data_IF_796657284585
#
_entry.id   IF_796657284585
#
_cell.length_a   1.000
_cell.length_b   1.000
_cell.length_c   1.000
_cell.angle_alpha   90.00
_cell.angle_beta   90.00
_cell.angle_gamma   90.00
#
_symmetry.space_group_name_H-M   'P 1'
#
loop_
_entity.id
_entity.type
_entity.pdbx_description
1 polymer ?
#
# COMPACT_ATOMS: atom_id res chain seq x y z
N UNK A 1 4.52 -13.79 74.60
CA UNK A 1 4.42 -14.10 73.21
C UNK A 1 2.81 -14.39 73.13
N UNK A 2 1.70 -14.24 73.47
CA UNK A 2 0.51 -13.89 73.48
C UNK A 2 0.34 -12.72 72.64
N UNK A 3 1.06 -11.65 72.75
CA UNK A 3 1.03 -10.20 72.25
C UNK A 3 1.46 -10.06 70.89
N UNK A 4 2.51 -10.92 71.11
CA UNK A 4 3.40 -11.15 69.58
C UNK A 4 2.96 -11.95 68.10
N UNK A 5 1.92 -13.07 69.24
CA UNK A 5 0.77 -13.73 67.99
C UNK A 5 0.10 -13.40 67.02
N UNK A 6 -0.83 -12.07 68.34
CA UNK A 6 -1.94 -11.31 67.82
C UNK A 6 -1.23 -10.17 66.93
N UNK A 7 0.03 -9.80 66.98
CA UNK A 7 0.30 -8.98 66.32
C UNK A 7 0.77 -9.65 64.27
N UNK A 8 1.09 -11.03 64.99
CA UNK A 8 1.33 -11.31 63.25
C UNK A 8 0.24 -12.05 62.94
N UNK A 9 -0.69 -12.29 63.24
CA UNK A 9 -2.17 -12.45 62.96
C UNK A 9 -2.78 -11.42 62.19
N UNK A 10 -2.62 -10.23 62.60
CA UNK A 10 -3.21 -9.01 62.05
C UNK A 10 -2.30 -8.48 60.55
N UNK A 11 -0.84 -8.38 60.99
CA UNK A 11 -0.17 -8.26 59.61
C UNK A 11 -0.18 -8.95 58.33
N UNK A 12 -0.52 -10.60 59.17
CA UNK A 12 -0.90 -11.58 58.14
C UNK A 12 -2.41 -11.34 57.12
N UNK A 13 -3.66 -11.06 58.15
CA UNK A 13 -4.78 -10.54 57.64
C UNK A 13 -4.25 -9.10 56.98
N UNK A 14 -3.78 -8.23 57.18
CA UNK A 14 -3.42 -7.44 56.65
C UNK A 14 -2.57 -7.31 55.22
N UNK A 15 -1.67 -8.52 55.30
CA UNK A 15 -1.12 -8.27 53.95
C UNK A 15 -1.59 -9.48 53.11
N UNK A 16 -2.91 -10.35 53.38
CA UNK A 16 -3.85 -11.39 52.65
C UNK A 16 -4.91 -9.60 51.96
N UNK A 17 -5.13 -8.90 52.72
CA UNK A 17 -6.41 -8.05 52.59
C UNK A 17 -5.92 -7.15 51.37
N UNK A 18 -4.61 -6.71 51.21
CA UNK A 18 -3.84 -5.97 50.42
C UNK A 18 -3.57 -6.71 48.92
N UNK A 19 -2.96 -7.63 49.46
CA UNK A 19 -2.58 -8.72 47.99
C UNK A 19 -4.17 -8.79 47.28
N UNK A 20 -5.45 -9.00 48.12
CA UNK A 20 -7.04 -9.18 47.32
C UNK A 20 -7.33 -7.56 46.79
N UNK A 21 -6.77 -6.71 47.31
CA UNK A 21 -7.14 -5.12 46.77
C UNK A 21 -6.21 -4.89 45.56
N UNK A 22 -4.75 -5.68 45.66
CA UNK A 22 -4.18 -5.58 44.17
C UNK A 22 -4.60 -6.30 43.14
N UNK A 23 -5.04 -7.75 43.11
CA UNK A 23 -5.71 -8.16 42.41
C UNK A 23 -6.93 -7.65 41.76
N UNK A 24 -7.91 -6.77 42.55
CA UNK A 24 -9.14 -6.57 42.48
C UNK A 24 -8.77 -4.96 41.20
N UNK A 25 -7.70 -4.52 41.79
CA UNK A 25 -7.20 -2.72 40.79
C UNK A 25 -6.58 -3.94 39.50
N UNK A 26 -5.59 -4.87 39.73
CA UNK A 26 -5.37 -5.16 38.34
C UNK A 26 -6.38 -5.82 37.50
N UNK A 27 -7.64 -6.51 38.13
CA UNK A 27 -8.95 -6.35 37.28
C UNK A 27 -9.63 -5.91 36.77
N UNK A 28 -9.64 -4.70 37.43
CA UNK A 28 -10.15 -3.55 37.05
C UNK A 28 -9.64 -2.80 35.82
N UNK A 29 -8.07 -2.72 36.26
CA UNK A 29 -7.63 -2.07 35.00
C UNK A 29 -7.36 -2.97 33.75
N UNK A 30 -7.23 -4.50 33.60
CA UNK A 30 -7.50 -4.99 32.38
C UNK A 30 -8.78 -4.73 32.36
N UNK A 31 -9.98 -4.56 32.63
CA UNK A 31 -11.11 -4.30 32.36
C UNK A 31 -11.27 -2.95 31.36
N UNK A 32 -10.80 -1.78 31.98
CA UNK A 32 -10.93 -0.53 31.19
C UNK A 32 -10.13 -0.63 30.09
N UNK A 33 -8.76 -1.39 29.89
CA UNK A 33 -8.01 -1.78 28.80
C UNK A 33 -8.58 -2.26 27.79
N UNK A 34 -9.74 -3.28 27.93
CA UNK A 34 -10.82 -3.95 27.17
C UNK A 34 -11.41 -3.10 26.90
N UNK A 35 -12.55 -1.92 27.51
CA UNK A 35 -13.12 -1.15 26.91
C UNK A 35 -12.90 -0.31 26.36
N UNK A 36 -11.54 0.88 26.98
CA UNK A 36 -10.64 1.49 25.66
C UNK A 36 -10.49 0.84 24.07
N UNK A 37 -10.36 -0.86 24.39
CA UNK A 37 -10.10 -1.25 23.23
C UNK A 37 -11.10 -1.45 22.05
N UNK A 38 -12.46 -1.86 22.87
CA UNK A 38 -13.77 -1.66 21.89
C UNK A 38 -14.16 -0.19 21.71
N UNK A 39 -13.90 0.42 21.91
CA UNK A 39 -14.36 1.80 22.35
C UNK A 39 -13.46 2.47 21.27
N UNK A 40 -12.24 2.30 21.13
CA UNK A 40 -11.07 2.52 19.88
C UNK A 40 -11.86 1.94 18.55
N UNK A 41 -12.02 0.19 18.48
CA UNK A 41 -12.56 0.02 17.36
C UNK A 41 -13.92 0.02 17.23
N UNK A 42 -14.96 0.66 17.89
CA UNK A 42 -15.96 1.43 17.25
C UNK A 42 -16.05 2.64 16.62
N UNK A 43 -14.88 3.51 17.19
CA UNK A 43 -14.83 4.70 16.79
C UNK A 43 -14.57 4.74 15.18
N UNK A 44 -13.39 3.71 14.91
CA UNK A 44 -12.80 3.65 13.64
C UNK A 44 -13.68 3.26 13.12
N UNK A 45 -14.47 2.19 13.40
CA UNK A 45 -15.36 1.79 12.37
C UNK A 45 -16.65 2.84 11.87
N UNK A 46 -17.52 3.83 13.02
CA UNK A 46 -17.77 5.25 13.00
C UNK A 46 -16.96 5.85 11.72
N UNK A 47 -15.62 6.07 11.73
CA UNK A 47 -15.19 6.83 11.16
C UNK A 47 -14.82 6.33 9.64
N UNK A 48 -14.77 4.59 9.63
CA UNK A 48 -14.44 4.21 8.33
C UNK A 48 -16.03 4.36 7.89
N UNK A 49 -16.68 4.33 8.22
CA UNK A 49 -18.45 4.21 7.67
C UNK A 49 -18.52 5.66 6.81
N UNK A 50 -18.11 6.91 7.72
CA UNK A 50 -18.65 8.12 7.69
C UNK A 50 -17.32 8.84 6.17
N UNK A 51 -16.26 8.03 6.28
CA UNK A 51 -15.36 7.99 5.03
C UNK A 51 -15.81 7.63 3.80
N UNK A 52 -16.18 6.12 3.84
CA UNK A 52 -17.08 5.69 2.60
C UNK A 52 -18.38 6.43 2.37
N UNK A 53 -18.70 6.91 3.06
CA UNK A 53 -20.19 7.67 3.08
C UNK A 53 -20.07 9.20 1.85
N UNK A 54 -18.60 10.01 2.71
CA UNK A 54 -18.06 11.08 1.75
C UNK A 54 -17.56 10.48 0.86
N UNK A 55 -16.84 9.73 0.39
CA UNK A 55 -16.05 9.24 -0.96
C UNK A 55 -17.26 9.10 -1.61
N UNK A 56 -18.43 8.37 -1.27
CA UNK A 56 -19.61 7.83 -2.14
C UNK A 56 -20.34 9.19 -2.92
N UNK A 57 -20.35 10.20 -1.90
CA UNK A 57 -20.63 11.58 -1.96
C UNK A 57 -20.47 12.61 -3.08
N UNK A 58 -18.91 12.47 -2.98
CA UNK A 58 -17.62 13.44 -3.57
C UNK A 58 -17.77 12.88 -5.24
N UNK A 59 -17.39 11.47 -5.06
CA UNK A 59 -17.12 10.59 -6.34
C UNK A 59 -18.17 10.59 -7.34
N UNK A 60 -19.59 11.02 -7.15
CA UNK A 60 -20.48 10.48 -7.90
C UNK A 60 -20.36 11.96 -9.28
N UNK A 61 -19.63 12.76 -8.83
CA UNK A 61 -19.18 13.97 -9.73
C UNK A 61 -18.28 14.10 -10.57
N UNK A 62 -16.99 12.59 -10.52
CA UNK A 62 -16.43 12.49 -11.12
C UNK A 62 -16.50 12.06 -12.44
N UNK A 63 -16.19 12.51 -13.90
CA UNK A 63 -16.65 12.18 -14.69
C UNK A 63 -15.66 11.46 -15.42
N UNK A 64 -14.77 12.35 -15.50
CA UNK A 64 -13.40 12.94 -16.51
C UNK A 64 -12.15 13.05 -15.58
N UNK A 65 -10.97 13.26 -16.30
CA UNK A 65 -9.91 13.14 -15.91
C UNK A 65 -9.34 14.64 -14.97
N UNK A 66 -10.34 15.65 -15.25
CA UNK A 66 -9.62 16.82 -14.86
C UNK A 66 -10.22 17.05 -13.55
N UNK A 67 -11.50 16.45 -13.32
CA UNK A 67 -12.60 16.21 -11.78
C UNK A 67 -11.43 15.01 -11.41
N UNK A 68 -11.33 14.30 -11.83
CA UNK A 68 -10.22 13.04 -10.84
C UNK A 68 -9.35 13.66 -10.36
N UNK A 69 -8.33 14.69 -11.05
CA UNK A 69 -7.27 15.42 -10.46
C UNK A 69 -7.38 16.31 -9.57
N UNK A 70 -8.75 17.06 -9.36
CA UNK A 70 -9.14 17.87 -8.70
C UNK A 70 -9.13 17.29 -7.22
N UNK A 71 -10.05 15.93 -7.60
CA UNK A 71 -10.54 15.42 -6.21
C UNK A 71 -9.15 14.42 -6.00
N UNK A 72 -7.78 14.39 -6.27
CA UNK A 72 -7.00 13.54 -5.98
C UNK A 72 -5.70 14.28 -5.03
N UNK A 73 -6.17 15.85 -5.58
CA UNK A 73 -4.92 17.07 -4.62
C UNK A 73 -5.23 16.72 -3.21
N UNK A 74 -4.50 17.64 -2.60
CA UNK A 74 -4.21 17.48 -1.16
C UNK A 74 -5.66 18.63 -0.54
N UNK A 75 -5.99 17.75 0.18
CA UNK A 75 -6.96 18.26 0.92
C UNK A 75 -6.66 18.61 2.56
N UNK A 76 -7.00 20.00 2.97
CA UNK A 76 -6.90 20.10 4.60
C UNK A 76 -7.38 19.56 5.31
N UNK A 77 -6.68 19.03 6.62
CA UNK A 77 -7.15 17.95 7.90
C UNK A 77 -8.25 18.72 8.50
N UNK A 78 -9.55 17.99 8.30
CA UNK A 78 -10.83 18.65 8.62
C UNK A 78 -10.54 18.55 10.20
N UNK A 79 -10.95 19.76 10.97
CA UNK A 79 -10.68 19.37 13.08
C UNK A 79 -12.51 20.51 13.16
N UNK A 80 -12.73 20.20 13.94
CA UNK A 80 -13.90 20.61 15.26
C UNK A 80 -13.43 22.28 15.45
N UNK A 81 -14.61 22.94 15.88
CA UNK A 81 -13.81 23.84 15.96
C UNK A 81 -13.13 24.19 17.61
N UNK A 82 -12.89 23.11 18.19
CA UNK A 82 -12.62 23.01 19.68
C UNK A 82 -11.10 22.35 19.67
N UNK A 83 -10.81 21.79 18.15
CA UNK A 83 -9.62 20.89 18.33
C UNK A 83 -9.68 19.92 18.67
N UNK A 84 -10.88 18.92 19.22
CA UNK A 84 -10.68 17.73 19.88
C UNK A 84 -10.72 16.45 18.87
N UNK A 85 -11.28 16.61 17.83
CA UNK A 85 -10.96 15.85 16.58
C UNK A 85 -10.35 16.79 14.64
N UNK A 86 -9.67 15.65 14.84
CA UNK A 86 -8.45 16.21 13.30
C UNK A 86 -8.67 14.78 12.53
N UNK A 87 -8.99 15.33 11.80
CA UNK A 87 -9.13 14.10 9.99
C UNK A 87 -8.22 14.42 9.18
N UNK A 88 -7.17 14.02 8.73
CA UNK A 88 -6.43 14.01 7.28
C UNK A 88 -6.23 12.99 6.36
N UNK A 89 -6.50 13.32 5.23
CA UNK A 89 -6.84 12.26 4.14
C UNK A 89 -5.99 12.49 3.07
N UNK A 90 -5.16 11.51 2.82
CA UNK A 90 -4.27 11.62 1.54
C UNK A 90 -5.04 10.42 0.50
N UNK A 91 -5.25 11.17 -0.46
CA UNK A 91 -5.60 9.86 -1.86
C UNK A 91 -4.40 10.06 -2.98
N UNK A 92 -4.60 8.64 -3.19
CA UNK A 92 -3.49 8.69 -4.39
C UNK A 92 -4.19 6.96 -5.50
N UNK A 93 -4.37 7.81 -6.88
CA UNK A 93 -4.58 7.06 -8.25
C UNK A 93 -3.75 5.60 -7.90
N UNK A 94 -4.13 4.38 -7.94
CA UNK A 94 -3.66 2.97 -7.88
C UNK A 94 -3.11 3.18 -9.56
N UNK A 95 -3.76 3.67 -10.28
CA UNK A 95 -3.41 3.62 -11.48
C UNK A 95 -2.63 3.92 -11.90
N UNK A 96 -1.49 5.09 -11.49
CA UNK A 96 -0.12 5.45 -11.76
C UNK A 96 0.73 4.68 -12.09
N UNK A 97 0.46 3.23 -11.24
CA UNK A 97 1.58 2.45 -11.89
C UNK A 97 0.98 0.41 -11.87
N UNK A 98 2.14 0.08 -12.74
CA UNK A 98 1.45 -1.76 -13.14
C UNK A 98 1.38 -2.38 -11.98
N UNK A 99 -0.08 -2.67 -12.11
CA UNK A 99 -0.73 -3.86 -11.01
C UNK A 99 1.00 -5.15 -10.66
N UNK A 100 1.49 -5.13 -9.65
CA UNK A 100 2.68 -6.50 -9.61
C UNK A 100 1.71 -7.92 -9.89
N UNK A 101 1.05 -8.05 -9.35
CA UNK A 101 -0.53 -8.90 -9.60
C UNK A 101 -0.46 -9.74 -11.19
N UNK A 102 -0.16 -8.59 -11.87
CA UNK A 102 -1.28 -8.56 -13.08
C UNK A 102 0.12 -9.19 -14.16
N UNK A 103 1.38 -8.90 -13.76
CA UNK A 103 2.57 -9.49 -14.54
C UNK A 103 2.42 -10.86 -15.14
N UNK A 104 2.35 -11.89 -14.28
CA UNK A 104 3.00 -12.94 -14.85
C UNK A 104 1.55 -13.77 -15.13
N UNK A 105 1.61 -14.40 -16.46
CA UNK A 105 0.75 -15.63 -16.88
C UNK A 105 -0.15 -16.51 -16.08
N UNK A 106 -1.51 -16.18 -15.96
CA UNK A 106 -2.13 -17.19 -15.33
C UNK A 106 -2.41 -18.06 -16.26
N UNK A 107 -2.46 -18.10 -17.50
CA UNK A 107 -3.17 -18.98 -18.79
C UNK A 107 -2.30 -20.53 -18.61
N UNK A 108 -1.71 -20.66 -17.84
CA UNK A 108 -0.71 -21.46 -17.73
C UNK A 108 -1.55 -22.84 -16.87
N UNK A 109 -1.17 -24.27 -17.58
CA UNK A 109 -1.63 -25.41 -17.28
C UNK A 109 -1.02 -25.71 -15.42
N UNK A 110 -2.10 -26.89 -14.58
CA UNK A 110 -1.99 -26.88 -13.44
C UNK A 110 -0.47 -27.46 -13.56
N UNK A 111 0.43 -27.25 -12.71
CA UNK A 111 1.94 -27.57 -12.85
C UNK A 111 2.80 -26.99 -13.55
N UNK A 112 2.50 -26.40 -14.26
CA UNK A 112 3.65 -25.21 -15.02
C UNK A 112 3.92 -23.96 -14.15
N UNK A 113 4.91 -23.81 -13.81
CA UNK A 113 5.80 -22.55 -13.20
C UNK A 113 5.29 -21.44 -14.04
N UNK A 114 4.92 -19.99 -13.49
CA UNK A 114 3.88 -19.02 -13.98
C UNK A 114 4.99 -18.01 -14.82
N UNK A 115 5.64 -18.06 -15.89
CA UNK A 115 5.88 -17.22 -16.78
C UNK A 115 5.81 -15.53 -16.35
N UNK A 116 6.73 -14.72 -16.55
CA UNK A 116 6.42 -13.09 -16.82
C UNK A 116 6.17 -13.07 -18.07
N UNK A 117 5.08 -12.19 -18.44
CA UNK A 117 4.62 -12.07 -19.50
C UNK A 117 5.45 -11.11 -20.13
N UNK A 118 5.92 -11.43 -21.32
CA UNK A 118 7.23 -10.79 -22.41
C UNK A 118 6.90 -9.68 -22.32
N UNK A 119 5.94 -8.40 -22.44
CA UNK A 119 5.61 -7.41 -21.83
C UNK A 119 6.30 -6.40 -21.07
N UNK A 120 6.62 -7.15 -20.25
CA UNK A 120 7.29 -6.71 -19.13
C UNK A 120 8.63 -6.67 -18.47
N UNK A 121 9.35 -7.92 -19.41
CA UNK A 121 10.94 -7.68 -19.60
C UNK A 121 11.78 -6.64 -20.31
N UNK A 122 11.43 -5.32 -20.99
CA UNK A 122 11.81 -4.11 -21.33
C UNK A 122 11.67 -3.41 -19.86
N UNK A 123 10.82 -3.42 -19.14
CA UNK A 123 10.52 -2.42 -17.80
C UNK A 123 11.48 -3.20 -16.63
N UNK A 124 11.74 -4.31 -16.51
CA UNK A 124 12.65 -4.81 -15.32
C UNK A 124 13.91 -4.83 -15.84
N UNK A 125 14.39 -4.65 -17.07
CA UNK A 125 16.13 -4.30 -17.45
C UNK A 125 16.03 -3.09 -17.48
N UNK A 126 15.29 -2.10 -17.77
CA UNK A 126 15.44 -0.54 -17.42
C UNK A 126 15.31 -0.29 -16.04
N UNK A 127 14.88 -1.51 -14.63
CA UNK A 127 14.69 -1.23 -12.99
C UNK A 127 16.35 -1.94 -13.00
N UNK A 128 16.64 -2.71 -13.82
CA UNK A 128 18.12 -3.16 -13.42
C UNK A 128 19.25 -2.61 -13.31
N UNK A 129 19.18 -1.86 -15.15
CA UNK A 129 20.23 -1.46 -15.66
C UNK A 129 20.35 0.33 -15.15
N UNK A 130 19.36 0.87 -14.24
CA UNK A 130 19.53 2.21 -14.18
C UNK A 130 19.76 2.18 -12.50
N UNK A 131 19.02 1.11 -11.67
CA UNK A 131 19.74 1.25 -10.49
C UNK A 131 20.51 0.32 -10.27
N UNK A 132 21.22 -0.47 -11.02
CA UNK A 132 22.85 -1.16 -11.29
C UNK A 132 22.29 -2.27 -10.46
N UNK A 133 21.85 -2.76 -9.88
CA UNK A 133 21.41 -4.21 -9.44
C UNK A 133 21.94 -5.54 -10.05
N UNK A 134 22.86 -5.53 -8.66
CA UNK A 134 23.63 -6.43 -9.19
C UNK A 134 23.25 -8.24 -9.89
N UNK A 135 22.52 -8.49 -9.58
CA UNK A 135 21.62 -10.22 -10.18
C UNK A 135 20.49 -9.23 -10.47
N UNK A 136 19.65 -9.18 -11.28
CA UNK A 136 18.47 -8.65 -11.41
C UNK A 136 17.55 -9.98 -12.22
N UNK A 137 18.24 -10.94 -12.45
CA UNK A 137 17.49 -12.56 -12.86
C UNK A 137 17.00 -12.73 -11.73
N UNK A 138 17.82 -12.62 -10.34
CA UNK A 138 17.92 -13.69 -9.35
C UNK A 138 16.73 -12.93 -9.03
N UNK A 139 16.62 -11.55 -8.52
CA UNK A 139 15.49 -10.73 -8.07
C UNK A 139 14.07 -10.97 -8.74
N UNK A 140 13.77 -10.96 -10.05
CA UNK A 140 12.91 -11.47 -10.69
C UNK A 140 12.49 -12.58 -9.95
N UNK A 141 13.42 -13.89 -10.28
CA UNK A 141 12.65 -14.99 -9.61
C UNK A 141 12.04 -15.23 -8.40
N UNK A 142 12.80 -14.21 -7.34
CA UNK A 142 12.51 -13.65 -6.17
C UNK A 142 10.70 -13.70 -6.13
N UNK A 143 10.52 -12.07 -6.81
CA UNK A 143 9.29 -11.81 -7.07
C UNK A 143 8.58 -12.98 -7.86
N UNK A 144 8.64 -13.58 -8.70
CA UNK A 144 7.55 -14.63 -9.38
C UNK A 144 7.58 -15.90 -8.45
N UNK A 145 8.42 -16.15 -7.76
CA UNK A 145 8.19 -17.61 -6.78
C UNK A 145 7.40 -16.93 -5.28
N UNK A 146 7.47 -15.85 -5.27
CA UNK A 146 6.31 -14.92 -4.87
C UNK A 146 4.96 -15.07 -5.09
N UNK A 147 5.07 -14.55 -6.14
CA UNK A 147 3.71 -14.20 -7.00
C UNK A 147 2.76 -15.69 -7.81
N UNK A 148 3.58 -16.46 -7.77
CA UNK A 148 3.05 -18.14 -8.18
C UNK A 148 2.25 -18.75 -6.10
N UNK A 149 1.84 -19.43 -6.61
CA UNK A 149 1.20 -20.14 -5.26
C UNK A 149 1.84 -21.31 -4.94
N UNK A 150 2.60 -21.58 -6.31
CA UNK A 150 2.86 -23.33 -5.69
C UNK A 150 4.43 -23.02 -4.82
N UNK A 151 5.08 -24.49 -4.86
CA UNK A 151 6.49 -24.33 -4.05
C UNK A 151 7.71 -24.67 -4.90
N UNK A 152 7.42 -24.50 -6.24
CA UNK A 152 8.97 -24.55 -7.07
C UNK A 152 9.51 -23.72 -7.21
N UNK A 153 10.53 -23.69 -6.85
CA UNK A 153 12.02 -22.66 -7.40
C UNK A 153 12.28 -22.35 -8.29
N UNK A 154 12.22 -21.17 -9.09
CA UNK A 154 12.76 -21.16 -10.27
C UNK A 154 14.24 -21.17 -10.06
N UNK A 155 14.81 -20.49 -9.03
CA UNK A 155 16.75 -20.69 -8.43
C UNK A 155 15.98 -21.39 -7.40
N UNK A 156 17.16 -21.70 -6.94
CA UNK A 156 17.35 -22.26 -5.52
C UNK A 156 17.43 -21.34 -4.77
N UNK A 157 16.31 -21.41 -3.55
CA UNK A 157 16.35 -20.41 -2.54
C UNK A 157 15.21 -19.21 -2.56
N UNK A 158 14.89 -19.23 -4.04
CA UNK A 158 13.81 -18.35 -4.34
C UNK A 158 13.26 -18.12 -3.48
N UNK A 159 12.51 -19.20 -3.17
CA UNK A 159 10.97 -19.19 -2.78
C UNK A 159 10.81 -18.96 -0.89
N UNK A 160 10.59 -18.18 -0.76
CA UNK A 160 10.92 -17.64 1.01
C UNK A 160 9.95 -18.46 2.03
N UNK A 161 8.80 -18.85 1.44
CA UNK A 161 7.79 -19.86 2.05
C UNK A 161 8.50 -21.00 2.66
N UNK A 162 9.58 -21.78 1.95
CA UNK A 162 9.79 -22.73 2.26
C UNK A 162 10.80 -22.51 3.64
N UNK A 163 11.30 -21.26 3.63
CA UNK A 163 12.06 -20.43 5.14
C UNK A 163 11.72 -19.98 5.87
N UNK A 164 10.55 -19.40 5.73
CA UNK A 164 9.59 -18.93 6.40
C UNK A 164 8.17 -19.08 6.29
N UNK A 165 7.70 -19.92 6.97
CA UNK A 165 6.41 -20.47 7.50
C UNK A 165 5.22 -19.76 7.21
N UNK A 166 5.50 -18.12 8.08
CA UNK A 166 4.44 -16.89 7.83
C UNK A 166 4.67 -16.54 6.64
N UNK A 167 5.31 -16.46 6.37
CA UNK A 167 5.29 -15.78 4.40
C UNK A 167 4.23 -16.29 3.81
N UNK A 168 3.25 -15.54 3.02
CA UNK A 168 2.31 -15.74 2.06
C UNK A 168 2.45 -15.66 0.72
N UNK A 169 2.61 -17.01 -0.54
CA UNK A 169 2.86 -16.98 -1.49
C UNK A 169 1.45 -16.15 -2.33
N UNK A 170 1.44 -15.55 -3.22
CA UNK A 170 0.27 -15.20 -4.04
C UNK A 170 0.69 -14.25 -4.32
N UNK A 171 -0.88 -13.36 -4.06
CA UNK A 171 -1.02 -12.40 -4.50
C UNK A 171 -0.40 -10.88 -3.46
N UNK A 172 0.84 -10.35 -4.06
CA UNK A 172 1.30 -9.13 -3.28
C UNK A 172 0.28 -8.02 -3.13
N UNK A 173 -0.05 -8.10 -2.09
CA UNK A 173 -1.20 -7.30 -1.66
C UNK A 173 -1.36 -5.42 -0.87
N UNK A 174 0.18 -5.52 -0.75
CA UNK A 174 0.87 -4.40 0.08
C UNK A 174 2.81 -3.85 -0.29
N UNK A 175 2.81 -3.21 0.18
CA UNK A 175 4.65 -2.40 -0.03
C UNK A 175 5.18 -3.31 0.53
N UNK A 176 4.88 -3.74 2.04
CA UNK A 176 5.78 -3.96 2.70
C UNK A 176 5.89 -5.35 2.81
N UNK A 177 4.49 -6.32 2.29
CA UNK A 177 5.24 -7.54 1.65
C UNK A 177 6.15 -8.02 0.16
N UNK A 178 6.22 -6.55 -0.30
CA UNK A 178 7.31 -6.46 -1.32
C UNK A 178 8.20 -6.37 -1.26
N UNK A 179 8.75 -5.09 -0.22
CA UNK A 179 9.52 -4.89 0.68
C UNK A 179 10.69 -6.46 1.36
N UNK A 180 9.37 -7.10 1.82
CA UNK A 180 10.11 -8.48 2.63
C UNK A 180 10.90 -9.12 1.30
N UNK A 181 10.37 -9.57 0.27
CA UNK A 181 11.22 -10.15 -1.26
C UNK A 181 12.45 -9.29 -1.39
N UNK A 182 12.01 -8.05 -1.26
CA UNK A 182 13.37 -7.17 -1.82
C UNK A 182 14.12 -7.47 -0.93
N UNK A 183 14.16 -7.29 0.23
CA UNK A 183 15.24 -7.66 1.38
C UNK A 183 15.68 -9.15 1.80
N UNK A 184 14.67 -10.36 0.85
CA UNK A 184 15.29 -11.69 0.94
C UNK A 184 16.31 -11.67 -0.23
N UNK A 185 16.48 -11.15 -1.17
CA UNK A 185 17.50 -10.80 -2.17
C UNK A 185 18.22 -9.80 -1.55
N UNK A 186 18.20 -8.75 -1.25
CA UNK A 186 19.05 -7.92 -0.74
C UNK A 186 20.30 -8.91 0.20
N UNK A 187 19.58 -9.48 1.23
CA UNK A 187 20.55 -10.25 2.29
C UNK A 187 21.10 -11.78 1.70
N UNK A 188 20.63 -11.81 -0.06
CA UNK A 188 21.19 -13.11 -0.79
C UNK A 188 22.89 -12.68 -1.02
N UNK A 189 22.32 -11.67 -1.49
CA UNK A 189 23.77 -10.90 -2.42
C UNK A 189 24.45 -9.53 -1.91
N UNK A 190 24.22 -9.00 -0.93
CA UNK A 190 24.21 -8.06 -0.32
C UNK A 190 24.48 -7.08 -0.94
N UNK A 191 22.99 -6.77 -2.00
CA UNK A 191 22.93 -5.95 -2.44
C UNK A 191 22.18 -4.63 -2.25
N UNK A 192 22.43 -3.42 -1.87
CA UNK A 192 22.07 -2.14 -1.24
C UNK A 192 21.39 -1.19 -2.10
N UNK A 193 21.91 -1.38 -3.65
CA UNK A 193 21.37 -0.51 -4.16
C UNK A 193 19.43 -1.26 -4.58
N UNK A 194 19.23 -1.80 -4.04
CA UNK A 194 17.65 -2.33 -4.77
C UNK A 194 16.68 -1.68 -3.47
N UNK A 195 17.48 -1.26 -2.41
CA UNK A 195 16.45 -0.63 -1.73
C UNK A 195 16.56 0.84 -1.80
N UNK A 196 17.43 1.48 -3.09
CA UNK A 196 17.09 2.93 -3.76
C UNK A 196 15.75 2.34 -4.52
N UNK A 197 15.84 1.84 -5.60
CA UNK A 197 14.58 1.69 -6.07
C UNK A 197 13.53 2.46 -5.48
N UNK A 198 12.23 3.05 -6.28
CA UNK A 198 11.45 3.73 -5.92
C UNK A 198 10.18 2.92 -6.15
N UNK A 199 10.47 1.54 -5.83
CA UNK A 199 9.14 0.56 -6.42
C UNK A 199 7.59 0.96 -6.60
N UNK A 200 7.27 2.21 -5.86
CA UNK A 200 5.47 2.27 -5.98
C UNK A 200 5.69 3.29 -6.80
N UNK A 201 6.33 3.55 -7.77
CA UNK A 201 6.77 4.72 -9.14
C UNK A 201 6.46 3.55 -10.12
N UNK A 202 6.68 2.29 -10.19
CA UNK A 202 6.50 0.88 -11.10
C UNK A 202 5.34 0.44 -10.74
N UNK A 203 5.39 -0.34 -9.71
CA UNK A 203 4.01 -0.60 -9.46
C UNK A 203 2.87 -0.26 -8.52
N UNK A 204 1.92 -1.05 -8.02
CA UNK A 204 0.61 -0.75 -7.39
C UNK A 204 0.59 -2.22 -6.82
N UNK A 205 0.00 -1.90 -5.42
CA UNK A 205 -0.35 -3.42 -4.61
C UNK A 205 -1.58 -3.31 -4.42
N UNK A 206 -2.15 -4.40 -4.85
CA UNK A 206 -3.64 -4.35 -4.54
C UNK A 206 -3.96 -6.55 -4.65
N UNK A 207 -4.88 -6.63 -4.08
CA UNK A 207 -5.62 -8.12 -3.70
C UNK A 207 -6.31 -8.26 -5.21
N UNK A 208 -6.20 -7.39 -6.59
CA UNK A 208 -6.54 -7.68 -7.80
C UNK A 208 -5.07 -8.22 -8.46
N UNK A 209 -5.51 -9.25 -9.12
CA UNK A 209 -4.84 -9.70 -10.24
C UNK A 209 -4.62 -9.56 -11.94
N UNK A 210 -6.26 -8.53 -12.08
CA UNK A 210 -6.52 -7.94 -13.10
C UNK A 210 -5.26 -6.81 -13.90
N UNK A 211 -5.14 -6.98 -14.93
CA UNK A 211 -4.64 -6.06 -15.55
C UNK A 211 -5.24 -4.70 -15.61
N UNK A 212 -5.47 -3.46 -15.41
CA UNK A 212 -6.03 -2.08 -14.85
C UNK A 212 -5.14 -1.42 -16.17
N UNK A 213 -6.12 0.04 -16.28
CA UNK A 213 -5.10 0.95 -17.26
C UNK A 213 -4.50 1.73 -16.39
N UNK A 214 -3.43 2.24 -16.66
CA UNK A 214 -2.54 3.09 -16.25
C UNK A 214 -2.66 4.51 -16.90
N UNK A 215 -3.26 5.29 -15.69
CA UNK A 215 -3.68 6.69 -15.90
C UNK A 215 -2.60 7.46 -16.24
N UNK A 216 -2.02 8.29 -17.55
CA UNK A 216 -0.84 9.01 -17.76
C UNK A 216 -0.87 10.23 -17.13
N UNK A 217 -1.93 10.67 -16.37
CA UNK A 217 -1.88 12.14 -16.05
C UNK A 217 -1.18 11.84 -14.49
N UNK A 218 -0.98 10.51 -14.11
CA UNK A 218 -0.75 10.53 -12.60
C UNK A 218 0.72 9.32 -13.11
N UNK A 219 1.17 9.48 -13.58
CA UNK A 219 2.01 7.94 -14.30
C UNK A 219 3.34 9.63 -13.61
N UNK A 220 4.62 8.08 -12.95
CA UNK A 220 5.77 8.95 -12.90
C UNK A 220 6.86 9.06 -14.22
N UNK A 221 7.66 9.55 -14.23
CA UNK A 221 8.56 9.69 -15.29
C UNK A 221 9.20 9.09 -15.40
N UNK A 222 9.41 8.25 -14.58
CA UNK A 222 10.66 6.96 -14.07
C UNK A 222 9.44 5.45 -15.07
N UNK A 223 8.65 5.35 -14.20
CA UNK A 223 7.57 4.15 -15.03
C UNK A 223 7.62 4.77 -16.71
N UNK A 224 7.52 5.73 -17.15
CA UNK A 224 7.12 6.22 -19.02
C UNK A 224 8.65 5.57 -19.34
N UNK A 225 9.63 5.90 -18.81
CA UNK A 225 11.04 5.95 -19.06
C UNK A 225 11.22 3.81 -19.51
N UNK A 226 10.52 3.31 -18.28
CA UNK A 226 10.48 1.99 -18.28
C UNK A 226 10.04 1.41 -18.90
N UNK A 227 9.29 2.11 -19.43
CA UNK A 227 7.96 1.27 -20.64
C UNK A 227 8.45 2.29 -22.21
N UNK A 228 9.83 2.70 -22.51
CA UNK A 228 10.07 3.07 -23.34
C UNK A 228 9.29 4.12 -24.11
N UNK A 229 8.45 5.15 -23.58
CA UNK A 229 7.75 6.05 -23.92
C UNK A 229 8.23 7.18 -24.45
N UNK A 230 8.39 7.47 -25.82
CA UNK A 230 9.00 9.08 -26.44
C UNK A 230 7.77 9.90 -25.33
N UNK A 231 8.90 10.76 -24.56
CA UNK A 231 8.49 12.15 -23.54
C UNK A 231 7.83 13.28 -24.45
N UNK A 232 7.93 14.24 -24.08
CA UNK A 232 7.99 15.69 -24.92
C UNK A 232 8.14 16.66 -24.04
N UNK A 233 9.39 17.09 -23.70
CA UNK A 233 9.44 17.70 -22.58
C UNK A 233 9.35 19.52 -22.85
N UNK A 234 8.55 19.55 -24.13
CA UNK A 234 8.07 20.79 -24.43
C UNK A 234 6.39 21.06 -23.95
N UNK A 235 6.22 20.07 -22.89
CA UNK A 235 4.21 20.33 -22.02
C UNK A 235 5.68 19.87 -20.97
N UNK A 236 6.74 20.36 -20.16
CA UNK A 236 7.20 20.32 -18.66
C UNK A 236 6.72 21.36 -18.31
N UNK A 237 5.85 21.89 -17.48
CA UNK A 237 5.75 22.85 -16.44
C UNK A 237 7.01 23.18 -15.79
N UNK A 238 7.82 24.03 -16.45
CA UNK A 238 8.82 24.98 -15.61
C UNK A 238 8.17 25.86 -14.96
N UNK A 239 7.23 25.31 -13.95
CA UNK A 239 6.79 26.11 -13.01
C UNK A 239 7.40 26.40 -11.83
N UNK A 240 8.49 25.15 -11.32
CA UNK A 240 9.24 25.71 -10.16
C UNK A 240 10.12 26.41 -10.35
N UNK A 241 10.51 27.77 -9.50
CA UNK A 241 11.22 28.61 -9.17
C UNK A 241 12.89 28.67 -8.97
N UNK A 242 12.92 26.61 -9.33
CA UNK A 242 13.98 26.22 -8.87
C UNK A 242 14.79 25.17 -10.14
N UNK A 243 14.18 25.24 -11.10
CA UNK A 243 14.09 24.51 -12.55
C UNK A 243 14.40 22.97 -12.51
N UNK A 244 13.65 22.62 -11.35
CA UNK A 244 13.30 20.78 -11.20
C UNK A 244 12.33 20.43 -11.95
N UNK A 245 12.70 19.74 -13.07
CA UNK A 245 11.79 18.92 -13.62
C UNK A 245 10.53 18.06 -12.52
N UNK A 246 9.53 18.18 -13.21
CA UNK A 246 8.31 17.25 -12.55
C UNK A 246 9.23 16.07 -12.59
N UNK A 247 8.84 14.98 -11.12
CA UNK A 247 9.11 13.57 -11.33
C UNK A 247 7.67 13.05 -11.98
N UNK A 248 6.69 13.76 -12.47
CA UNK A 248 5.23 13.02 -12.95
C UNK A 248 5.46 13.57 -14.32
N UNK A 249 4.58 12.90 -15.42
CA UNK A 249 4.26 13.23 -16.64
C UNK A 249 2.48 13.22 -16.79
N UNK A 250 2.40 13.81 -17.84
CA UNK A 250 1.02 14.37 -18.06
C UNK A 250 0.82 13.50 -19.68
N UNK A 251 -0.80 13.37 -19.90
CA UNK A 251 -0.55 12.45 -21.18
C UNK A 251 -0.32 13.56 -22.24
N UNK A 252 -0.41 14.32 -22.17
CA UNK A 252 0.07 15.49 -23.47
C UNK A 252 1.54 15.10 -23.81
N UNK A 253 2.23 15.13 -22.41
CA UNK A 253 3.56 14.31 -22.84
C UNK A 253 4.03 13.32 -23.83
N UNK A 254 3.00 12.49 -23.88
CA UNK A 254 2.97 10.97 -24.32
C UNK A 254 2.38 11.08 -25.77
N UNK A 255 1.57 12.18 -26.16
CA UNK A 255 0.51 11.93 -26.98
C UNK A 255 1.22 12.14 -28.54
N UNK A 256 2.46 10.98 -28.66
CA UNK A 256 3.02 10.73 -30.06
C UNK A 256 2.30 9.27 -30.66
N UNK A 257 2.42 9.42 -32.36
CA UNK A 257 2.66 8.50 -32.91
C UNK A 257 3.77 7.60 -32.43
N UNK A 258 4.37 7.63 -31.91
CA UNK A 258 5.85 6.77 -31.44
C UNK A 258 5.14 5.91 -30.77
N UNK A 259 4.36 6.27 -29.14
CA UNK A 259 3.99 5.96 -28.25
C UNK A 259 2.57 4.90 -28.51
N UNK A 260 1.79 4.87 -29.56
CA UNK A 260 0.69 4.05 -29.70
C UNK A 260 0.63 3.08 -29.75
N UNK A 261 1.63 1.93 -30.10
CA UNK A 261 2.09 0.51 -29.57
C UNK A 261 2.23 0.46 -28.00
N UNK A 262 2.75 1.07 -27.33
CA UNK A 262 3.42 0.82 -25.92
C UNK A 262 1.83 1.24 -25.21
N UNK A 263 1.19 2.50 -25.73
CA UNK A 263 0.09 2.85 -24.95
C UNK A 263 -1.19 1.56 -25.19
N UNK A 264 -1.32 1.04 -26.29
CA UNK A 264 -2.27 -0.46 -26.57
C UNK A 264 -1.81 -1.23 -25.53
N UNK A 265 -0.71 -1.97 -25.99
CA UNK A 265 -0.02 -2.85 -24.80
C UNK A 265 -0.09 -2.51 -23.71
N UNK A 266 0.51 -1.31 -22.92
CA UNK A 266 -0.05 -1.45 -21.52
C UNK A 266 -1.55 -0.59 -20.93
N UNK A 267 -1.89 -0.38 -22.16
CA UNK A 267 -3.45 0.04 -21.45
C UNK A 267 -3.39 1.51 -20.72
N UNK A 268 -2.31 2.29 -21.75
CA UNK A 268 -1.68 3.46 -20.85
C UNK A 268 -3.38 4.27 -21.45
N UNK A 269 -3.33 5.00 -20.57
CA UNK A 269 -4.82 5.95 -21.39
C UNK A 269 -5.32 6.90 -19.80
N UNK A 270 -5.74 8.72 -19.93
CA UNK A 270 -6.81 9.27 -19.04
C UNK A 270 -7.77 8.46 -18.81
N UNK A 271 -8.04 8.56 -17.03
CA UNK A 271 -9.25 8.83 -16.77
C UNK A 271 -10.59 9.17 -17.57
N UNK A 272 -11.86 7.93 -18.04
CA UNK A 272 -12.64 8.12 -19.15
C UNK A 272 -13.80 8.07 -18.42
N UNK A 273 -13.99 7.80 -16.95
CA UNK A 273 -15.59 7.33 -16.41
C UNK A 273 -15.93 6.37 -16.20
N UNK A 274 -15.44 5.59 -17.53
CA UNK A 274 -16.11 4.42 -17.41
C UNK A 274 -15.51 3.20 -17.18
N UNK A 275 -14.10 3.28 -17.04
CA UNK A 275 -12.80 2.06 -16.41
C UNK A 275 -12.80 2.04 -15.24
N UNK A 276 -12.80 0.60 -14.66
CA UNK A 276 -12.59 0.63 -13.33
C UNK A 276 -11.78 1.40 -12.64
N UNK A 277 -11.60 1.62 -11.46
CA UNK A 277 -10.51 2.73 -11.47
C UNK A 277 -10.04 2.70 -9.26
N UNK A 278 -9.28 2.46 -9.14
CA UNK A 278 -8.94 2.39 -7.54
C UNK A 278 -8.10 3.64 -6.79
N UNK A 279 -8.66 3.68 -6.13
CA UNK A 279 -8.00 5.16 -5.59
C UNK A 279 -7.62 4.09 -3.97
N UNK A 280 -6.67 4.76 -3.53
CA UNK A 280 -5.61 4.53 -2.51
C UNK A 280 -6.04 5.61 -1.52
N UNK A 281 -6.71 5.69 -0.32
CA UNK A 281 -6.75 6.63 0.69
C UNK A 281 -5.77 6.30 1.98
N UNK A 282 -5.48 7.18 2.41
CA UNK A 282 -4.61 7.18 3.57
C UNK A 282 -5.23 8.06 4.37
N UNK A 283 -5.76 7.67 5.67
CA UNK A 283 -6.53 7.76 6.74
C UNK A 283 -5.85 8.14 7.87
N UNK A 284 -5.61 9.43 8.62
CA UNK A 284 -5.44 9.61 9.97
C UNK A 284 -6.41 10.91 10.69
N UNK A 285 -6.75 10.04 11.98
CA UNK A 285 -7.71 10.54 12.65
C UNK A 285 -7.41 10.80 13.71
N UNK A 286 -7.47 11.71 14.71
CA UNK A 286 -6.67 11.87 15.98
C UNK A 286 -8.38 12.64 16.64
N UNK A 287 -8.33 11.82 18.05
CA UNK A 287 -9.24 12.54 19.25
C UNK A 287 -8.24 12.73 20.42
N UNK A 288 -9.11 12.91 21.42
CA UNK A 288 -8.17 13.41 23.01
C UNK A 288 -8.09 11.89 23.64
N UNK A 289 -8.39 10.83 22.74
CA UNK A 289 -8.32 9.70 23.66
C UNK A 289 -7.35 8.80 22.26
N UNK A 290 -7.84 8.76 21.71
CA UNK A 290 -7.44 7.52 20.45
C UNK A 290 -6.87 8.56 18.76
N UNK A 291 -5.86 8.40 18.81
CA UNK A 291 -4.52 8.16 17.19
C UNK A 291 -4.81 7.36 16.33
N UNK A 292 -5.10 6.76 15.84
CA UNK A 292 -5.33 6.16 14.66
C UNK A 292 -5.17 6.65 13.41
N UNK A 293 -4.34 5.85 12.42
CA UNK A 293 -4.53 5.66 10.64
C UNK A 293 -4.74 4.15 10.06
N UNK A 294 -5.44 4.16 9.01
CA UNK A 294 -5.91 3.43 8.19
C UNK A 294 -5.32 3.46 6.44
N UNK A 295 -5.22 2.77 5.99
CA UNK A 295 -5.38 2.64 4.62
C UNK A 295 -6.48 1.80 3.92
N UNK A 296 -6.92 2.86 2.70
CA UNK A 296 -7.98 1.86 2.15
C UNK A 296 -7.96 2.06 0.69
N UNK A 297 -8.59 0.79 0.32
CA UNK A 297 -8.69 1.28 -1.77
C UNK A 297 -10.09 1.20 -1.94
N UNK A 298 -10.49 2.29 -2.38
CA UNK A 298 -12.00 2.34 -3.08
C UNK A 298 -12.14 2.41 -4.25
N UNK A 299 -13.26 1.64 -4.78
CA UNK A 299 -13.49 1.39 -6.03
C UNK A 299 -14.62 2.79 -6.85
N UNK A 300 -13.98 3.59 -7.61
CA UNK A 300 -14.74 4.39 -8.10
C UNK A 300 -16.17 3.91 -9.09
N UNK A 301 -15.49 3.11 -9.31
CA UNK A 301 -17.08 2.50 -10.42
C UNK A 301 -17.98 1.82 -9.26
N UNK A 302 -17.54 0.84 -8.62
CA UNK A 302 -18.58 0.00 -7.12
C UNK A 302 -18.90 1.24 -6.48
N UNK A 303 -18.28 2.32 -6.11
CA UNK A 303 -18.51 2.83 -4.86
C UNK A 303 -17.99 2.59 -3.91
N UNK A 304 -17.33 1.86 -3.45
CA UNK A 304 -17.74 1.22 -2.46
C UNK A 304 -15.95 0.67 -1.45
N UNK A 305 -15.79 0.44 -0.18
CA UNK A 305 -14.25 0.49 0.12
C UNK A 305 -14.29 -1.05 -0.37
N UNK A 306 -13.20 -1.72 -1.35
CA UNK A 306 -12.65 -3.12 -1.27
C UNK A 306 -11.54 -3.82 -0.20
N UNK A 307 -10.99 -2.66 0.17
CA UNK A 307 -10.09 -3.14 0.86
C UNK A 307 -9.77 -2.42 2.41
N UNK A 308 -9.50 -2.45 3.10
CA UNK A 308 -9.13 -1.78 4.53
C UNK A 308 -8.41 -2.26 5.28
N UNK A 309 -7.26 -1.53 5.08
CA UNK A 309 -5.67 -1.91 6.42
C UNK A 309 -5.30 -1.24 7.91
N UNK A 310 -5.45 -1.26 8.68
CA UNK A 310 -5.44 -0.80 10.20
C UNK A 310 -3.62 -0.56 9.97
N UNK A 311 -3.15 0.67 10.70
CA UNK A 311 -1.52 0.37 10.78
C UNK A 311 -1.34 1.11 12.06
#
# INVERSE_FOLDING_TARGET
MKKGIALFITIGILSLISLIVMNSFSLIDRGFRHISKVERINQTRVVISDVENILRIITKHIKDSDTLSAFLGAYPPIADEDGRFLLSMELNSLQRAININSIIDRNVSDGEVMELKPKYFPLFNYIFNQYQIKDGELLLNYILDTLDSDIVERDVGTEIRLNRYNFINGKIVDIDQFREIVRAYQNRVDDREVMKVPWEEFFSFSSSDKETIIDCNFMSRNLANGLELAIDETFSDVDSEEGTISDYITCDMIESSENETEKEIYHIKPYDGNSSYLIEGVVSYSTNAVSEKFRLIYDLKSKKITSIELE
#
